data_IF_578536288903
#
_entry.id   IF_578536288903
#
_cell.length_a   1.000
_cell.length_b   1.000
_cell.length_c   1.000
_cell.angle_alpha   90.00
_cell.angle_beta   90.00
_cell.angle_gamma   90.00
#
_symmetry.space_group_name_H-M   'P 1'
#
loop_
_entity.id
_entity.type
_entity.pdbx_description
1 polymer ?
#
# COMPACT_ATOMS: atom_id res chain seq x y z
N UNK A 1 -16.12 13.30 -10.95
CA UNK A 1 -17.36 12.86 -10.64
C UNK A 1 -17.22 11.24 -10.65
N UNK A 2 -17.34 11.21 -9.18
CA UNK A 2 -17.36 9.81 -8.64
C UNK A 2 -18.63 8.96 -8.71
N UNK A 3 -19.02 8.19 -10.22
CA UNK A 3 -20.38 7.74 -9.75
C UNK A 3 -20.63 6.55 -8.44
N UNK A 4 -21.83 6.93 -8.12
CA UNK A 4 -22.39 6.08 -6.95
C UNK A 4 -22.72 4.67 -7.81
N UNK A 5 -21.97 4.06 -7.10
CA UNK A 5 -22.64 2.12 -7.05
C UNK A 5 -22.35 1.68 -5.52
N UNK A 6 -23.57 1.85 -5.30
CA UNK A 6 -23.90 0.73 -4.13
C UNK A 6 -23.44 -0.52 -3.69
N UNK A 7 -22.97 -0.92 -2.85
CA UNK A 7 -22.71 -2.48 -2.70
C UNK A 7 -22.77 -3.13 -1.20
N UNK A 8 -22.39 -4.16 -0.96
CA UNK A 8 -21.90 -4.46 0.36
C UNK A 8 -21.01 -4.44 1.23
N UNK A 9 -21.39 -4.29 2.67
CA UNK A 9 -20.09 -4.25 3.34
C UNK A 9 -20.14 -6.01 4.06
N UNK A 10 -19.08 -6.06 4.24
CA UNK A 10 -18.83 -7.17 4.56
C UNK A 10 -17.67 -7.23 5.31
N UNK A 11 -17.82 -8.69 6.36
CA UNK A 11 -16.78 -8.89 7.08
C UNK A 11 -15.83 -9.73 6.57
N UNK A 12 -14.28 -9.72 7.35
CA UNK A 12 -13.79 -11.08 6.45
C UNK A 12 -14.39 -12.19 6.54
N UNK A 13 -15.42 -12.64 7.74
CA UNK A 13 -15.68 -13.96 7.40
C UNK A 13 -17.26 -14.16 6.59
N UNK A 14 -17.48 -12.50 5.73
CA UNK A 14 -18.16 -12.79 4.84
C UNK A 14 -19.60 -12.61 5.40
N UNK A 15 -19.81 -12.06 6.60
CA UNK A 15 -21.39 -11.46 7.07
C UNK A 15 -21.73 -10.39 6.46
N UNK A 16 -22.34 -10.12 6.00
CA UNK A 16 -23.16 -8.39 5.71
C UNK A 16 -23.31 -8.11 6.83
N UNK A 17 -22.71 -6.71 7.02
CA UNK A 17 -23.03 -6.13 8.40
C UNK A 17 -23.47 -4.46 7.10
N UNK A 18 -23.60 -4.50 6.23
CA UNK A 18 -24.04 -3.03 5.83
C UNK A 18 -24.30 -2.85 4.33
N UNK A 19 -23.98 -1.71 3.55
CA UNK A 19 -24.38 -1.03 2.52
C UNK A 19 -23.59 0.03 2.40
N UNK A 20 -22.88 0.18 1.04
CA UNK A 20 -22.06 1.60 1.29
C UNK A 20 -22.57 2.17 -0.40
N UNK A 21 -22.06 3.50 -0.39
CA UNK A 21 -22.55 4.24 -1.68
C UNK A 21 -21.75 4.26 -2.88
N UNK A 22 -20.84 3.88 -2.55
CA UNK A 22 -19.56 3.65 -3.55
C UNK A 22 -18.16 3.29 -2.77
N UNK A 23 -17.32 2.31 -3.61
CA UNK A 23 -16.24 2.09 -2.74
C UNK A 23 -15.06 2.98 -2.72
N UNK A 24 -15.50 4.16 -4.26
CA UNK A 24 -14.63 5.23 -3.88
C UNK A 24 -14.38 6.33 -2.60
N UNK A 25 -15.82 6.22 -2.06
CA UNK A 25 -15.53 7.32 -0.41
C UNK A 25 -14.70 6.86 0.62
N UNK A 26 -14.68 5.23 0.28
CA UNK A 26 -13.77 5.32 2.09
C UNK A 26 -12.39 4.73 1.57
N UNK A 27 -11.67 4.97 2.75
CA UNK A 27 -10.07 4.69 3.02
C UNK A 27 -9.90 3.44 3.25
N UNK A 28 -8.86 2.54 3.09
CA UNK A 28 -8.30 1.75 4.01
C UNK A 28 -7.98 1.98 4.95
N UNK A 29 -7.96 1.30 6.44
CA UNK A 29 -8.48 2.11 7.84
C UNK A 29 -9.38 2.98 8.57
N UNK A 30 -10.24 3.34 7.42
CA UNK A 30 -10.92 4.83 7.32
C UNK A 30 -12.44 3.59 8.88
N UNK A 31 -12.84 3.97 9.89
CA UNK A 31 -13.66 3.82 11.14
C UNK A 31 -15.09 4.60 10.53
N UNK A 32 -15.10 5.77 10.36
CA UNK A 32 -16.32 7.07 10.08
C UNK A 32 -16.87 6.27 8.63
N UNK A 33 -18.06 6.45 8.89
CA UNK A 33 -19.39 6.24 8.00
C UNK A 33 -19.97 4.97 7.44
N UNK A 34 -18.89 3.71 8.32
CA UNK A 34 -19.27 2.67 8.39
C UNK A 34 -20.62 2.09 8.82
N UNK A 35 -20.89 2.66 9.86
CA UNK A 35 -21.99 1.69 10.61
C UNK A 35 -23.74 3.08 10.95
N UNK A 36 -24.64 3.03 10.67
CA UNK A 36 -25.36 3.62 10.92
C UNK A 36 -26.30 3.17 12.45
N UNK A 37 -25.51 4.17 13.40
CA UNK A 37 -25.69 3.91 14.95
C UNK A 37 -25.09 2.67 15.64
N UNK A 38 -24.41 3.01 16.96
CA UNK A 38 -24.14 1.68 17.87
C UNK A 38 -24.15 0.60 17.85
N UNK A 39 -22.72 0.27 17.70
CA UNK A 39 -22.78 -1.54 17.90
C UNK A 39 -21.18 -1.34 17.60
N UNK A 40 -20.31 -2.43 17.40
CA UNK A 40 -18.94 -2.98 16.99
C UNK A 40 -18.00 -2.06 16.07
N UNK A 41 -17.12 -1.28 16.42
CA UNK A 41 -16.51 -0.36 15.52
C UNK A 41 -16.18 -1.30 14.01
N UNK A 42 -16.06 -1.18 13.12
CA UNK A 42 -16.11 -1.43 12.44
C UNK A 42 -14.94 -0.70 11.33
N UNK A 43 -14.03 -1.35 10.84
CA UNK A 43 -12.85 -0.33 9.84
C UNK A 43 -12.82 -1.24 8.67
N UNK A 44 -12.77 -0.39 7.57
CA UNK A 44 -12.39 -0.82 5.95
C UNK A 44 -10.92 -1.45 5.75
N UNK A 45 -10.68 -2.38 5.53
CA UNK A 45 -9.75 -3.27 5.73
C UNK A 45 -9.33 -3.63 3.90
N UNK A 46 -10.40 -3.82 3.03
CA UNK A 46 -10.08 -4.22 1.71
C UNK A 46 -11.28 -3.30 1.04
N UNK A 47 -10.69 -3.22 -0.10
CA UNK A 47 -11.88 -3.46 -1.62
C UNK A 47 -12.15 -4.13 -2.48
N UNK A 48 -13.14 -4.97 -2.51
CA UNK A 48 -13.38 -5.56 -4.09
C UNK A 48 -13.91 -5.16 -4.69
N UNK A 49 -13.26 -4.79 -5.97
CA UNK A 49 -14.18 -3.76 -7.03
C UNK A 49 -14.48 -5.23 -7.87
N UNK A 50 -13.97 -6.35 -8.25
CA UNK A 50 -14.83 -7.13 -8.76
C UNK A 50 -16.73 -7.34 -8.39
N UNK A 51 -16.67 -7.83 -6.92
CA UNK A 51 -17.72 -8.11 -6.29
C UNK A 51 -18.45 -6.64 -6.23
N UNK A 52 -18.14 -5.57 -6.24
CA UNK A 52 -18.54 -4.07 -5.66
C UNK A 52 -18.88 -4.12 -4.15
N UNK A 53 -17.94 -4.93 -2.86
CA UNK A 53 -18.14 -5.12 -1.66
C UNK A 53 -17.34 -4.21 -0.98
N UNK A 54 -17.41 -3.97 0.41
CA UNK A 54 -16.36 -3.09 1.42
C UNK A 54 -15.56 -4.23 2.14
N UNK A 55 -14.90 -4.39 2.28
CA UNK A 55 -14.51 -5.56 3.36
C UNK A 55 -14.10 -4.59 4.90
N UNK A 56 -14.88 -5.37 5.88
CA UNK A 56 -14.18 -4.50 6.82
C UNK A 56 -13.55 -5.80 7.90
N UNK A 57 -12.62 -4.91 9.41
CA UNK A 57 -12.59 -5.57 10.44
C UNK A 57 -13.39 -5.05 11.23
N UNK A 58 -13.40 -5.76 12.58
CA UNK A 58 -14.40 -5.96 13.50
C UNK A 58 -13.59 -5.22 15.06
N UNK A 59 -12.36 -4.97 14.79
CA UNK A 59 -11.31 -4.44 15.92
C UNK A 59 -10.22 -3.44 14.89
N UNK A 60 -9.38 -2.56 15.62
CA UNK A 60 -8.55 -2.06 15.27
C UNK A 60 -7.28 -2.94 14.98
N UNK A 61 -7.00 -3.87 16.24
CA UNK A 61 -5.97 -4.62 16.38
C UNK A 61 -6.28 -5.85 14.72
N UNK A 62 -7.33 -5.95 14.29
CA UNK A 62 -7.51 -7.02 13.37
C UNK A 62 -6.65 -7.18 12.08
N UNK A 63 -5.77 -8.72 12.06
CA UNK A 63 -4.81 -8.20 11.65
C UNK A 63 -4.73 -8.34 9.82
N UNK A 64 -6.00 -8.08 9.58
CA UNK A 64 -6.39 -7.73 8.12
C UNK A 64 -6.69 -6.14 7.51
N UNK A 65 -6.43 -5.31 8.82
CA UNK A 65 -5.53 -4.16 8.83
C UNK A 65 -4.13 -3.76 8.18
N UNK A 66 -3.55 -5.11 8.99
CA UNK A 66 -1.84 -4.78 8.92
C UNK A 66 -1.34 -5.44 7.56
N UNK A 67 -0.19 -5.16 7.14
CA UNK A 67 0.74 -5.64 6.15
C UNK A 67 2.36 -5.44 6.91
N UNK A 68 2.92 -6.47 6.47
CA UNK A 68 4.50 -6.48 6.56
C UNK A 68 5.37 -6.19 5.45
N UNK A 69 4.47 -6.07 4.09
CA UNK A 69 5.16 -5.71 3.21
C UNK A 69 4.43 -4.66 1.74
N UNK A 70 5.03 -3.92 0.88
CA UNK A 70 3.93 -3.29 0.43
C UNK A 70 4.85 -3.22 -0.98
N UNK A 71 4.34 -2.69 -2.51
CA UNK A 71 4.95 -2.56 -3.30
C UNK A 71 4.73 -1.31 -4.05
N UNK A 72 5.55 -0.53 -4.26
CA UNK A 72 5.59 0.71 -4.62
C UNK A 72 6.69 1.22 -6.09
N UNK A 73 5.97 2.13 -6.96
CA UNK A 73 6.01 2.40 -7.75
C UNK A 73 6.76 4.05 -7.76
N UNK A 74 6.78 4.68 -9.00
CA UNK A 74 7.30 6.00 -9.46
C UNK A 74 8.28 6.19 -8.02
N UNK A 75 9.20 5.44 -7.92
CA UNK A 75 10.56 5.89 -7.01
C UNK A 75 11.22 7.19 -7.34
N UNK A 76 11.45 8.21 -6.42
CA UNK A 76 12.32 9.23 -6.94
C UNK A 76 13.13 9.47 -6.01
N UNK A 77 14.65 9.22 -5.77
CA UNK A 77 15.42 9.65 -5.41
C UNK A 77 15.74 11.07 -5.23
N UNK A 78 16.06 11.78 -3.65
CA UNK A 78 17.20 13.14 -3.94
C UNK A 78 18.12 12.71 -4.25
N UNK A 79 19.08 12.18 -4.33
CA UNK A 79 20.43 12.17 -4.87
C UNK A 79 20.49 11.78 -6.18
N UNK A 80 19.40 11.63 -7.04
CA UNK A 80 19.15 11.28 -8.11
C UNK A 80 19.94 10.48 -8.66
N UNK A 81 20.22 9.17 -7.86
CA UNK A 81 21.00 7.81 -7.92
C UNK A 81 20.42 7.17 -6.76
N UNK A 82 20.15 6.12 -7.28
CA UNK A 82 19.01 4.60 -7.08
C UNK A 82 20.32 3.83 -5.82
N UNK A 83 20.28 3.80 -4.44
CA UNK A 83 21.01 3.13 -3.53
C UNK A 83 21.35 1.58 -3.99
N UNK A 84 22.51 0.77 -3.47
CA UNK A 84 22.76 -0.45 -3.93
C UNK A 84 21.42 -1.14 -3.35
N UNK A 85 20.84 -2.20 -4.14
CA UNK A 85 19.68 -2.71 -3.41
C UNK A 85 20.06 -4.39 -3.32
N UNK A 86 19.57 -5.00 -2.42
CA UNK A 86 18.89 -4.73 -0.96
C UNK A 86 19.40 -3.21 0.05
N UNK A 87 18.47 -2.21 0.47
CA UNK A 87 18.90 -1.57 0.85
C UNK A 87 17.85 -1.53 2.48
N UNK A 88 18.55 -1.37 3.41
CA UNK A 88 18.29 -1.06 4.94
C UNK A 88 17.94 0.61 5.40
N UNK A 89 16.81 0.83 5.57
CA UNK A 89 16.85 2.35 5.87
C UNK A 89 15.41 1.97 6.96
N UNK A 90 15.03 3.44 7.11
CA UNK A 90 13.76 3.41 8.10
C UNK A 90 12.44 4.08 6.77
N UNK A 91 11.40 3.72 6.87
CA UNK A 91 10.25 4.38 6.08
C UNK A 91 9.13 4.84 6.68
N UNK A 92 8.37 5.68 6.21
CA UNK A 92 6.84 5.86 6.83
C UNK A 92 5.44 5.85 5.68
N UNK A 93 5.03 5.87 5.83
CA UNK A 93 3.56 5.51 5.13
C UNK A 93 2.50 6.84 5.07
N UNK A 94 2.32 7.71 6.40
CA UNK A 94 1.67 8.16 7.12
C UNK A 94 2.54 9.66 7.54
N UNK A 95 2.09 10.59 7.15
CA UNK A 95 2.67 12.30 7.83
C UNK A 95 3.45 11.81 9.49
N UNK A 96 2.26 11.58 10.29
CA UNK A 96 2.59 11.41 11.82
C UNK A 96 2.55 10.26 12.46
N UNK A 97 3.23 9.20 11.63
CA UNK A 97 3.67 7.74 12.15
C UNK A 97 4.96 7.76 12.27
N UNK A 98 5.46 7.88 13.10
CA UNK A 98 6.98 7.12 13.67
C UNK A 98 7.66 6.20 12.46
N UNK A 99 8.88 6.39 12.27
CA UNK A 99 9.71 6.06 11.20
C UNK A 99 9.58 4.13 11.86
N UNK A 100 9.59 3.85 10.58
CA UNK A 100 10.07 1.92 11.11
C UNK A 100 10.57 1.47 9.80
N UNK A 101 11.54 0.84 10.57
CA UNK A 101 13.07 0.26 10.34
C UNK A 101 12.23 -1.14 8.85
N UNK A 102 12.94 -0.87 7.93
CA UNK A 102 12.48 -1.82 6.54
C UNK A 102 13.53 -2.05 5.64
N UNK A 103 13.64 -2.50 4.73
CA UNK A 103 14.38 -3.01 3.44
C UNK A 103 13.82 -2.67 2.20
N UNK A 104 14.16 -1.85 1.35
CA UNK A 104 13.92 -1.77 0.18
C UNK A 104 14.91 -3.01 -0.92
N UNK A 105 14.17 -3.96 -1.83
CA UNK A 105 14.39 -5.43 -2.75
C UNK A 105 13.90 -4.24 -4.10
N UNK A 106 14.59 -4.73 -4.73
CA UNK A 106 14.43 -4.71 -6.31
C UNK A 106 13.41 -5.34 -6.51
N UNK A 107 12.45 -4.90 -7.37
CA UNK A 107 10.96 -6.12 -7.99
C UNK A 107 11.55 -6.53 -9.29
N UNK A 108 11.88 -7.53 -9.19
CA UNK A 108 12.01 -8.08 -10.54
C UNK A 108 10.83 -8.41 -11.10
N UNK A 109 10.87 -7.65 -12.24
CA UNK A 109 10.03 -8.19 -13.70
C UNK A 109 10.43 -9.45 -13.97
N UNK A 110 10.14 -10.61 -13.60
CA UNK A 110 10.37 -11.50 -13.70
C UNK A 110 8.84 -12.25 -14.24
N UNK A 111 8.58 -11.77 -15.24
CA UNK A 111 7.82 -12.29 -16.44
C UNK A 111 7.06 -11.46 -17.49
N UNK A 112 7.98 -11.04 -18.28
CA UNK A 112 8.00 -10.80 -19.51
C UNK A 112 9.42 -11.40 -20.20
N UNK A 113 9.18 -12.56 -20.99
CA UNK A 113 10.06 -12.98 -21.68
C UNK A 113 10.35 -12.21 -23.36
N UNK A 114 11.02 -11.51 -23.08
CA UNK A 114 11.71 -11.27 -24.65
C UNK A 114 13.03 -11.19 -24.30
N UNK A 115 13.72 -12.62 -24.61
CA UNK A 115 15.19 -12.79 -25.03
C UNK A 115 15.20 -12.06 -26.22
N UNK A 116 15.55 -10.70 -26.26
CA UNK A 116 16.45 -10.12 -27.33
C UNK A 116 17.70 -10.37 -27.17
N UNK A 117 18.03 -11.70 -27.99
CA UNK A 117 19.53 -11.49 -28.35
C UNK A 117 20.23 -10.77 -29.25
N UNK A 118 20.80 -9.89 -28.15
CA UNK A 118 21.82 -8.79 -28.84
C UNK A 118 22.85 -7.90 -27.41
N UNK A 119 23.99 -8.67 -27.26
CA UNK A 119 24.32 -7.95 -25.86
C UNK A 119 24.70 -6.50 -25.32
N UNK A 120 23.67 -5.91 -25.17
CA UNK A 120 24.05 -4.14 -24.92
C UNK A 120 23.48 -4.68 -23.66
N UNK A 121 24.59 -4.05 -22.59
CA UNK A 121 24.47 -3.92 -21.40
C UNK A 121 23.44 -2.70 -21.11
N UNK A 122 21.75 -2.80 -21.14
CA UNK A 122 20.89 -1.68 -21.22
C UNK A 122 20.71 -0.95 -19.48
N UNK A 123 21.52 0.06 -19.08
CA UNK A 123 21.61 0.89 -18.34
C UNK A 123 19.63 1.40 -18.09
N UNK A 124 19.34 0.15 -17.40
CA UNK A 124 17.42 0.32 -17.07
C UNK A 124 17.54 2.10 -16.74
N UNK A 125 16.88 2.63 -17.39
CA UNK A 125 16.74 4.05 -16.58
C UNK A 125 15.78 3.61 -15.25
N UNK A 126 16.53 4.32 -14.31
CA UNK A 126 15.81 3.32 -13.02
C UNK A 126 14.79 4.37 -12.29
N UNK A 127 14.42 5.22 -13.60
CA UNK A 127 13.26 6.52 -13.11
C UNK A 127 11.60 5.88 -13.12
N UNK A 128 11.54 4.03 -13.31
CA UNK A 128 10.24 4.09 -13.39
C UNK A 128 10.29 2.15 -12.35
N UNK A 129 11.56 2.29 -11.57
CA UNK A 129 11.64 0.60 -11.05
C UNK A 129 10.79 0.71 -9.85
N UNK A 130 10.04 -0.25 -9.70
CA UNK A 130 8.89 -0.82 -8.78
C UNK A 130 10.00 -1.57 -7.75
N UNK A 131 9.54 -1.14 -6.60
CA UNK A 131 10.66 -1.80 -5.18
C UNK A 131 9.67 -2.19 -4.35
N UNK A 132 9.85 -3.33 -3.79
CA UNK A 132 9.40 -3.73 -2.49
C UNK A 132 9.42 -3.63 -1.05
N UNK A 133 9.10 -3.32 -0.21
CA UNK A 133 9.24 -2.54 0.83
C UNK A 133 9.04 -3.48 2.16
N UNK A 134 9.67 -4.10 2.86
CA UNK A 134 9.74 -5.14 3.89
C UNK A 134 9.90 -4.55 5.17
N UNK A 135 8.60 -4.07 5.89
CA UNK A 135 8.97 -3.57 7.44
C UNK A 135 9.12 -4.43 8.28
N UNK A 136 10.15 -4.26 9.18
CA UNK A 136 10.29 -5.45 10.44
C UNK A 136 9.54 -5.27 11.68
N UNK A 137 8.41 -4.47 11.11
CA UNK A 137 6.87 -4.51 11.86
C UNK A 137 5.73 -4.09 10.78
N UNK A 138 4.26 -4.99 11.15
CA UNK A 138 3.30 -4.94 10.68
C UNK A 138 2.94 -3.62 10.39
N UNK A 139 2.70 -2.84 9.59
CA UNK A 139 1.93 -1.70 9.03
C UNK A 139 0.57 -1.76 8.67
N UNK A 140 0.04 -0.52 9.53
CA UNK A 140 -1.39 -0.25 9.47
C UNK A 140 -1.78 0.23 7.93
N UNK A 141 -2.85 -0.37 7.40
CA UNK A 141 -3.87 0.41 6.58
C UNK A 141 -2.43 0.83 5.72
N UNK A 142 -2.00 -0.39 5.11
CA UNK A 142 -1.84 -0.02 3.25
C UNK A 142 -2.28 0.43 2.76
N UNK A 143 -2.19 1.67 1.86
CA UNK A 143 -3.31 1.87 0.86
C UNK A 143 -2.68 2.29 -0.54
N UNK A 144 -3.05 1.61 -1.22
CA UNK A 144 -3.01 2.07 -2.94
C UNK A 144 -2.68 3.71 -3.00
N UNK A 145 -1.97 3.71 -3.88
CA UNK A 145 -2.23 5.82 -4.00
C UNK A 145 -1.45 6.62 -3.19
N UNK A 146 -1.36 6.05 -2.12
CA UNK A 146 -0.45 7.25 -0.89
C UNK A 146 0.68 7.01 -1.34
N UNK A 147 2.17 7.76 -0.24
CA UNK A 147 3.16 7.38 -0.93
C UNK A 147 3.75 6.72 0.85
N UNK A 148 5.05 6.04 -0.01
CA UNK A 148 6.11 6.03 1.08
C UNK A 148 7.08 6.64 1.08
N UNK A 149 7.82 7.15 2.12
CA UNK A 149 9.02 8.16 2.15
C UNK A 149 9.78 7.26 3.02
N UNK A 150 11.11 7.40 2.09
CA UNK A 150 12.37 6.22 3.01
C UNK A 150 13.11 7.50 3.55
N UNK A 151 14.13 7.20 4.58
CA UNK A 151 14.93 8.23 5.51
C UNK A 151 15.79 7.25 6.00
N UNK A 152 17.05 7.82 6.17
CA UNK A 152 18.62 7.17 6.57
C UNK A 152 18.75 8.12 7.73
N UNK A 153 18.44 7.57 9.20
CA UNK A 153 18.89 8.30 10.54
C UNK A 153 17.72 9.44 10.08
N UNK A 154 18.35 11.17 10.16
CA UNK A 154 17.69 12.28 9.85
C UNK A 154 17.25 12.79 8.34
N UNK A 155 18.28 12.07 7.58
CA UNK A 155 18.38 12.51 5.86
C UNK A 155 16.83 11.88 5.66
N UNK A 156 16.32 12.62 4.96
CA UNK A 156 15.57 11.98 3.58
C UNK A 156 15.80 11.79 2.43
N UNK A 157 15.94 10.27 2.07
CA UNK A 157 16.57 9.87 0.88
C UNK A 157 15.87 9.96 -0.59
N UNK A 158 14.05 9.66 -0.07
CA UNK A 158 13.02 9.99 -1.18
C UNK A 158 11.79 9.07 -0.92
N UNK A 159 11.07 9.06 -1.91
CA UNK A 159 9.63 8.64 -1.65
C UNK A 159 9.14 7.68 -3.34
N UNK A 160 7.93 7.34 -2.99
CA UNK A 160 7.58 6.27 -4.22
C UNK A 160 5.86 6.00 -3.78
N UNK A 161 5.44 5.96 -4.48
CA UNK A 161 3.81 5.82 -4.65
C UNK A 161 3.51 3.88 -4.36
N UNK A 162 2.65 4.17 -3.00
CA UNK A 162 1.57 2.44 -2.80
C UNK A 162 1.12 1.97 -4.25
N UNK A 163 1.67 0.57 -4.28
CA UNK A 163 0.89 0.50 -5.48
C UNK A 163 -1.17 -0.89 -5.06
#
# INVERSE_FOLDING_TARGET
YIPESRGEILTAAGKKVGEHDGLGFYTIGQRKGLSKGGGTPYYVAAKDFASNSLIVAESDSDKNLYKNELTANSVNWISGAVPALPYECEARIRYRQPLQSCRIEARNYADSTQTDAEGFSAKVSVKSASVRVRFAQPQRAVTSGQSVVFYKDDEMLGGAVIE
#
